data_IF_044079483119
#
_entry.id   IF_044079483119
#
_cell.length_a   1.000
_cell.length_b   1.000
_cell.length_c   1.000
_cell.angle_alpha   90.00
_cell.angle_beta   90.00
_cell.angle_gamma   90.00
#
_symmetry.space_group_name_H-M   'P 1'
#
loop_
_entity.id
_entity.type
_entity.pdbx_description
1 polymer ?
#
# COMPACT_ATOMS: atom_id res chain seq x y z
N UNK A 1 -26.16 -5.61 45.09
CA UNK A 1 -25.24 -4.85 44.73
C UNK A 1 -25.13 -5.26 43.47
N UNK A 2 -25.59 -5.39 42.46
CA UNK A 2 -24.89 -6.15 41.25
C UNK A 2 -24.31 -5.74 40.16
N UNK A 3 -23.72 -6.36 40.06
CA UNK A 3 -22.19 -5.56 39.15
C UNK A 3 -22.50 -6.16 37.70
N UNK A 4 -23.16 -5.38 37.04
CA UNK A 4 -23.09 -5.55 35.51
C UNK A 4 -21.77 -5.45 34.62
N UNK A 5 -21.11 -6.59 34.35
CA UNK A 5 -19.98 -6.61 33.70
C UNK A 5 -20.35 -5.79 32.39
N UNK A 6 -20.29 -4.61 31.83
CA UNK A 6 -20.19 -4.58 30.55
C UNK A 6 -19.14 -4.88 29.64
N UNK A 7 -19.46 -6.87 29.08
CA UNK A 7 -18.46 -6.86 28.53
C UNK A 7 -18.45 -6.00 26.42
N UNK A 8 -17.29 -5.33 26.34
CA UNK A 8 -17.03 -4.32 25.30
C UNK A 8 -17.16 -5.78 24.47
N UNK A 9 -18.09 -6.08 23.59
CA UNK A 9 -18.06 -7.10 22.32
C UNK A 9 -17.46 -5.79 21.12
N UNK A 10 -15.92 -6.16 20.76
CA UNK A 10 -15.67 -5.42 19.66
C UNK A 10 -16.28 -5.89 18.74
N UNK A 11 -16.55 -4.85 17.78
CA UNK A 11 -17.74 -4.95 16.72
C UNK A 11 -17.35 -5.74 15.31
N UNK A 12 -17.52 -6.08 14.37
CA UNK A 12 -16.93 -6.98 13.93
C UNK A 12 -16.08 -5.59 12.73
N UNK A 13 -16.49 -4.51 12.88
CA UNK A 13 -16.00 -3.17 12.43
C UNK A 13 -14.43 -3.18 12.82
N UNK A 14 -14.41 -3.05 14.20
CA UNK A 14 -13.07 -3.33 14.69
C UNK A 14 -12.05 -3.98 14.35
N UNK A 15 -12.22 -5.62 13.56
CA UNK A 15 -11.63 -6.17 13.10
C UNK A 15 -10.76 -5.79 11.79
N UNK A 16 -9.60 -6.20 11.75
CA UNK A 16 -8.62 -6.10 10.27
C UNK A 16 -8.00 -7.23 10.50
N UNK A 17 -7.74 -7.47 8.93
CA UNK A 17 -6.84 -8.35 8.13
C UNK A 17 -5.41 -8.20 8.68
N UNK A 18 -4.56 -8.66 9.27
CA UNK A 18 -3.06 -8.66 9.18
C UNK A 18 -2.46 -9.28 8.09
N UNK A 19 -2.07 -8.47 7.41
CA UNK A 19 -0.71 -9.21 6.67
C UNK A 19 0.85 -9.15 6.82
N UNK A 20 1.57 -9.78 6.52
CA UNK A 20 3.03 -10.00 6.99
C UNK A 20 3.64 -10.24 5.59
N UNK A 21 4.42 -9.35 5.41
CA UNK A 21 5.35 -9.58 4.42
C UNK A 21 6.72 -9.14 4.89
N UNK A 22 7.79 -9.87 3.38
CA UNK A 22 9.55 -9.34 3.47
C UNK A 22 9.41 -8.70 2.35
N UNK A 23 9.79 -7.57 2.59
CA UNK A 23 10.30 -6.15 1.43
C UNK A 23 11.72 -6.69 1.41
N UNK A 24 12.14 -6.71 0.30
CA UNK A 24 13.60 -6.29 -0.25
C UNK A 24 14.15 -5.53 -1.24
N UNK A 25 14.34 -4.16 -0.85
CA UNK A 25 15.36 -3.44 -2.03
C UNK A 25 16.38 -4.09 -2.86
N UNK A 26 16.81 -3.43 -3.80
CA UNK A 26 17.77 -4.04 -4.68
C UNK A 26 19.40 -3.56 -3.98
N UNK A 27 19.87 -4.72 -3.48
CA UNK A 27 21.51 -4.36 -2.66
C UNK A 27 21.08 -4.13 -1.54
N UNK A 28 20.31 -4.48 -0.97
CA UNK A 28 19.83 -4.37 0.78
C UNK A 28 19.54 -5.20 0.85
N UNK A 29 18.91 -5.64 2.81
CA UNK A 29 18.75 -6.20 3.42
C UNK A 29 17.52 -6.44 3.55
N UNK A 30 16.43 -7.60 3.57
CA UNK A 30 15.09 -8.21 3.64
C UNK A 30 15.01 -7.03 5.10
N UNK A 31 13.88 -6.70 4.74
CA UNK A 31 12.95 -6.20 6.16
C UNK A 31 11.56 -6.56 6.56
N UNK A 32 10.84 -6.41 7.67
CA UNK A 32 9.85 -7.03 7.73
C UNK A 32 8.67 -5.72 7.64
N UNK A 33 7.45 -6.09 6.80
CA UNK A 33 6.38 -4.73 6.90
C UNK A 33 4.90 -5.78 7.22
N UNK A 34 4.67 -5.05 7.94
CA UNK A 34 3.35 -5.48 8.40
C UNK A 34 1.70 -4.40 8.19
N UNK A 35 0.95 -5.00 7.33
CA UNK A 35 -0.31 -4.34 6.94
C UNK A 35 -1.25 -4.61 7.71
N UNK A 36 -1.61 -4.05 8.27
CA UNK A 36 -3.53 -4.00 9.10
C UNK A 36 -4.45 -3.45 7.66
N UNK A 37 -5.52 -4.07 7.67
CA UNK A 37 -6.34 -3.56 6.99
C UNK A 37 -7.77 -3.62 7.12
N UNK A 38 -8.40 -3.03 7.55
CA UNK A 38 -10.07 -2.42 8.11
C UNK A 38 -10.56 -1.83 7.36
N UNK A 39 -11.93 -1.40 8.28
CA UNK A 39 -13.19 -0.88 7.33
C UNK A 39 -12.58 0.90 6.69
N UNK A 40 -11.97 1.05 8.39
CA UNK A 40 -11.66 2.48 7.96
C UNK A 40 -10.43 2.73 7.80
N UNK A 41 -9.61 2.49 7.67
CA UNK A 41 -7.91 2.27 7.74
C UNK A 41 -6.78 1.05 7.06
N UNK A 42 -6.06 1.68 6.19
CA UNK A 42 -4.87 0.99 6.28
C UNK A 42 -3.49 1.51 7.27
N UNK A 43 -3.01 0.71 7.79
CA UNK A 43 -1.57 0.74 8.51
C UNK A 43 -0.71 0.11 7.78
N UNK A 44 0.17 0.26 7.77
CA UNK A 44 1.70 -0.20 7.36
C UNK A 44 2.68 0.34 8.32
N UNK A 45 3.44 -0.66 8.92
CA UNK A 45 4.46 -0.96 9.86
C UNK A 45 5.17 -1.97 9.98
N UNK A 46 5.69 -1.91 10.71
CA UNK A 46 7.18 -2.80 10.54
C UNK A 46 6.91 -4.20 11.81
N UNK A 47 5.76 -4.02 12.55
CA UNK A 47 5.10 -5.36 13.12
C UNK A 47 5.43 -4.61 14.53
N UNK A 48 6.80 -3.97 15.16
CA UNK A 48 6.47 -2.98 16.35
C UNK A 48 5.71 -1.84 16.86
N UNK A 49 4.45 -2.46 17.61
CA UNK A 49 3.29 -1.36 17.90
C UNK A 49 4.13 0.05 18.32
N UNK A 50 3.63 1.04 17.87
CA UNK A 50 4.08 2.69 18.78
C UNK A 50 5.85 3.33 18.12
N UNK A 51 6.39 2.76 17.16
CA UNK A 51 7.37 2.79 16.47
C UNK A 51 6.81 4.02 14.81
N UNK A 52 7.60 4.16 13.90
CA UNK A 52 7.31 4.91 12.50
C UNK A 52 5.82 4.15 12.12
N UNK A 53 5.27 4.34 11.43
CA UNK A 53 3.82 3.98 10.67
C UNK A 53 3.46 4.75 9.62
N UNK A 54 2.91 4.34 8.74
CA UNK A 54 1.76 4.99 7.35
C UNK A 54 0.51 4.23 8.17
N UNK A 55 -0.28 5.74 8.45
CA UNK A 55 -1.83 5.14 8.50
C UNK A 55 -2.54 5.99 7.16
N UNK A 56 -3.26 5.71 6.41
CA UNK A 56 -4.22 5.89 5.31
C UNK A 56 -5.50 5.57 6.30
N UNK A 57 -5.98 6.87 5.93
CA UNK A 57 -8.16 6.97 6.31
C UNK A 57 -8.60 7.32 5.20
N UNK A 58 -9.14 6.16 4.74
CA UNK A 58 -10.29 5.37 3.45
C UNK A 58 -10.83 6.42 2.93
N UNK A 59 -11.98 7.06 4.17
CA UNK A 59 -12.92 7.88 4.30
C UNK A 59 -12.19 9.47 3.76
N UNK A 60 -11.27 9.79 4.25
CA UNK A 60 -11.24 11.07 3.70
C UNK A 60 -9.31 10.59 2.92
N UNK A 61 -9.36 10.30 2.24
CA UNK A 61 -8.40 9.78 1.64
C UNK A 61 -7.00 10.26 1.73
N UNK A 62 -6.70 10.38 3.37
CA UNK A 62 -5.45 11.29 4.23
C UNK A 62 -4.24 10.13 4.30
N UNK A 63 -3.22 10.17 4.20
CA UNK A 63 -1.95 9.30 4.84
C UNK A 63 -1.18 10.00 5.67
N UNK A 64 -1.18 9.51 6.58
CA UNK A 64 -0.32 10.10 7.51
C UNK A 64 0.69 9.21 8.08
N UNK A 65 2.30 9.86 8.22
CA UNK A 65 3.40 9.22 8.26
C UNK A 65 3.97 9.81 9.49
N UNK A 66 4.03 8.64 10.23
CA UNK A 66 4.25 8.80 11.78
C UNK A 66 6.00 9.14 11.96
N UNK A 67 6.43 9.49 12.08
CA UNK A 67 7.79 9.26 12.44
C UNK A 67 8.06 9.64 13.82
N UNK A 68 8.39 8.47 14.42
CA UNK A 68 9.51 8.44 16.06
C UNK A 68 10.18 9.23 16.33
N UNK A 69 11.31 9.05 15.45
CA UNK A 69 12.47 10.02 15.60
C UNK A 69 12.50 11.47 15.41
N UNK A 70 11.51 11.50 14.49
CA UNK A 70 11.18 13.37 14.38
C UNK A 70 10.30 13.53 15.17
N UNK A 71 9.87 12.62 16.01
CA UNK A 71 8.70 13.19 16.56
C UNK A 71 7.64 14.17 15.93
N UNK A 72 6.98 13.48 14.73
CA UNK A 72 6.36 14.74 13.68
C UNK A 72 5.51 13.32 13.15
N UNK A 73 4.38 14.53 12.64
CA UNK A 73 2.95 13.04 11.28
C UNK A 73 3.15 13.97 10.13
N UNK A 74 3.52 13.52 9.19
CA UNK A 74 3.57 14.24 7.96
C UNK A 74 2.32 13.84 7.27
N UNK A 75 1.29 14.67 7.06
CA UNK A 75 -0.49 14.74 6.27
C UNK A 75 0.28 14.76 4.94
N UNK A 76 -0.55 14.14 4.45
CA UNK A 76 -0.69 13.81 2.88
C UNK A 76 -1.85 13.47 2.39
N UNK A 77 -2.82 14.25 2.18
CA UNK A 77 -4.18 14.52 1.30
C UNK A 77 -4.12 14.06 -0.16
N UNK A 78 -5.02 13.02 -0.19
CA UNK A 78 -5.02 12.57 -1.61
C UNK A 78 -5.46 13.96 -2.73
N UNK A 79 -4.70 13.71 -3.95
CA UNK A 79 -4.60 15.06 -4.87
C UNK A 79 -5.89 14.21 -6.39
N UNK A 80 -6.19 15.14 -7.13
CA UNK A 80 -6.34 14.76 -8.12
C UNK A 80 -5.38 14.21 -9.21
N UNK A 81 -5.32 13.05 -9.78
CA UNK A 81 -3.98 12.48 -11.03
C UNK A 81 -4.30 13.02 -12.32
N UNK A 82 -3.23 14.06 -12.95
CA UNK A 82 -3.50 14.65 -14.29
C UNK A 82 -4.39 13.64 -15.29
N UNK A 83 -5.18 14.29 -16.03
CA UNK A 83 -5.85 13.53 -17.01
C UNK A 83 -5.36 12.28 -17.61
N UNK A 84 -3.97 13.25 -18.29
CA UNK A 84 -3.36 12.03 -19.32
C UNK A 84 -1.64 12.12 -18.97
N UNK A 85 -0.69 11.44 -19.16
CA UNK A 85 0.57 11.11 -19.49
C UNK A 85 1.30 12.08 -20.37
N UNK A 86 2.31 12.46 -20.27
CA UNK A 86 3.55 13.20 -20.71
C UNK A 86 3.82 12.42 -21.76
N UNK A 87 3.56 11.22 -21.74
CA UNK A 87 4.37 10.08 -23.28
C UNK A 87 3.01 9.32 -23.30
N UNK A 88 2.45 8.82 -24.07
CA UNK A 88 1.89 7.53 -24.13
C UNK A 88 2.32 6.54 -23.52
N UNK A 89 1.56 5.51 -23.03
CA UNK A 89 1.58 4.70 -22.13
C UNK A 89 0.29 3.59 -22.79
N UNK A 90 1.53 2.59 -23.42
CA UNK A 90 0.41 1.18 -24.05
C UNK A 90 0.93 0.29 -22.65
N UNK A 91 -0.16 -0.92 -22.42
CA UNK A 91 0.05 -1.85 -21.77
C UNK A 91 -0.19 -3.32 -21.93
N UNK A 92 0.88 -4.07 -21.24
CA UNK A 92 0.45 -5.31 -22.03
C UNK A 92 0.79 -5.79 -21.02
N UNK A 93 0.30 -7.28 -20.59
CA UNK A 93 0.18 -8.53 -19.51
C UNK A 93 0.68 -10.03 -20.20
N UNK A 94 1.96 -10.20 -19.88
CA UNK A 94 2.18 -11.64 -20.34
C UNK A 94 1.45 -12.75 -18.70
N UNK A 95 1.08 -13.88 -19.44
CA UNK A 95 1.02 -15.01 -18.59
C UNK A 95 1.61 -15.88 -19.08
N UNK A 96 1.70 -16.77 -18.20
CA UNK A 96 2.30 -18.50 -18.03
C UNK A 96 1.21 -19.53 -17.94
N UNK A 97 1.36 -20.81 -18.51
CA UNK A 97 0.17 -21.39 -18.22
C UNK A 97 1.14 -22.56 -16.68
N UNK A 98 2.28 -22.38 -16.16
CA UNK A 98 2.92 -23.01 -15.37
C UNK A 98 1.59 -22.79 -13.58
N UNK A 99 2.04 -23.50 -12.69
CA UNK A 99 0.98 -24.31 -11.76
C UNK A 99 2.07 -23.58 -11.03
N UNK A 100 1.77 -22.72 -9.72
CA UNK A 100 2.27 -22.53 -8.77
C UNK A 100 1.39 -22.99 -7.61
N UNK A 101 2.11 -23.37 -6.38
CA UNK A 101 1.05 -23.41 -4.99
C UNK A 101 0.23 -22.48 -4.54
N UNK A 102 -0.90 -23.36 -4.45
CA UNK A 102 -2.00 -22.21 -4.08
C UNK A 102 -1.73 -21.61 -2.48
N UNK A 103 -2.16 -20.31 -2.29
CA UNK A 103 -2.31 -19.70 -1.08
C UNK A 103 -3.39 -20.11 -0.29
N UNK A 104 -3.75 -20.36 0.81
CA UNK A 104 -4.98 -20.19 1.29
C UNK A 104 -6.01 -21.27 0.78
N UNK A 105 -6.02 -22.45 -0.09
CA UNK A 105 -6.79 -22.68 -1.23
C UNK A 105 -7.34 -21.76 -2.91
N UNK A 106 -6.90 -20.72 -2.81
CA UNK A 106 -6.63 -19.61 -3.85
C UNK A 106 -5.45 -20.47 -4.72
N UNK A 107 -5.98 -20.00 -6.11
CA UNK A 107 -5.09 -20.36 -7.48
C UNK A 107 -4.04 -19.40 -7.17
N UNK A 108 -2.76 -19.76 -7.28
CA UNK A 108 -1.77 -18.33 -7.97
C UNK A 108 -1.27 -18.21 -9.66
N UNK A 109 -1.47 -17.11 -9.81
CA UNK A 109 -1.06 -17.14 -11.35
C UNK A 109 0.39 -16.31 -11.29
N UNK A 110 0.97 -16.39 -12.15
CA UNK A 110 2.53 -15.41 -12.15
C UNK A 110 1.61 -14.24 -14.15
N UNK A 111 2.22 -13.18 -13.85
CA UNK A 111 1.80 -12.37 -14.43
C UNK A 111 2.74 -11.29 -14.84
N UNK A 112 3.30 -10.74 -16.05
CA UNK A 112 4.36 -10.31 -16.20
C UNK A 112 3.59 -8.88 -16.76
N UNK A 113 3.48 -7.82 -16.13
CA UNK A 113 2.90 -6.52 -16.54
C UNK A 113 3.96 -5.85 -16.96
N UNK A 114 3.93 -5.19 -18.46
CA UNK A 114 4.18 -4.54 -19.41
C UNK A 114 3.98 -3.25 -19.75
N UNK A 115 4.72 -2.06 -19.72
CA UNK A 115 4.01 -0.91 -20.45
C UNK A 115 5.31 -0.15 -21.37
N UNK A 116 5.12 0.15 -22.60
CA UNK A 116 5.93 0.37 -23.80
C UNK A 116 7.25 -0.38 -23.72
N UNK A 117 6.64 -1.68 -23.34
CA UNK A 117 7.65 -3.37 -23.93
C UNK A 117 9.08 -3.61 -22.44
N UNK A 118 8.41 -2.42 -21.91
CA UNK A 118 9.43 -2.64 -20.37
C UNK A 118 8.68 -3.03 -18.97
N UNK A 119 9.28 -4.59 -18.97
CA UNK A 119 8.63 -5.09 -17.63
C UNK A 119 8.42 -4.53 -16.12
N UNK A 120 7.71 -3.93 -16.11
CA UNK A 120 7.36 -2.71 -14.81
C UNK A 120 6.73 -3.52 -13.46
N UNK A 121 6.12 -4.66 -13.56
CA UNK A 121 5.97 -6.00 -12.65
C UNK A 121 6.10 -7.34 -12.82
N UNK A 122 6.90 -8.11 -12.09
CA UNK A 122 7.01 -9.60 -12.08
C UNK A 122 5.66 -9.66 -11.00
N UNK A 123 4.74 -10.46 -11.35
CA UNK A 123 3.85 -10.46 -9.97
C UNK A 123 3.34 -11.80 -10.10
N UNK A 124 3.19 -12.43 -8.82
CA UNK A 124 2.17 -13.97 -8.67
C UNK A 124 1.36 -13.61 -7.87
N UNK A 125 -0.13 -13.70 -8.20
CA UNK A 125 -1.18 -13.05 -7.50
C UNK A 125 -1.93 -14.13 -7.40
N UNK A 126 -2.60 -14.20 -5.72
CA UNK A 126 -3.54 -15.31 -5.39
C UNK A 126 -4.81 -14.19 -6.06
N UNK A 127 -6.10 -15.19 -7.12
CA UNK A 127 -6.95 -14.57 -7.34
C UNK A 127 -8.04 -15.13 -5.98
N UNK A 128 -8.68 -13.67 -6.11
CA UNK A 128 -9.50 -13.98 -4.58
C UNK A 128 -9.57 -13.97 -3.50
N UNK A 129 -8.01 -13.85 -3.00
CA UNK A 129 -7.72 -13.90 -1.15
C UNK A 129 -8.01 -12.55 -1.19
N UNK A 130 -8.81 -12.76 0.00
CA UNK A 130 -8.29 -11.69 0.88
C UNK A 130 -9.31 -9.82 0.08
N UNK A 131 -10.14 -10.31 -0.82
CA UNK A 131 -10.92 -9.20 -1.73
C UNK A 131 -10.88 -8.12 -1.26
N UNK A 132 -11.11 -7.62 0.24
CA UNK A 132 -11.72 -6.68 1.23
C UNK A 132 -9.83 -5.84 1.36
N UNK A 133 -8.89 -6.95 1.75
CA UNK A 133 -7.64 -6.24 1.57
C UNK A 133 -6.94 -5.50 0.08
N UNK A 134 -7.33 -6.21 -1.13
CA UNK A 134 -7.43 -5.87 -2.83
C UNK A 134 -7.72 -4.34 -2.40
N UNK A 135 -9.22 -4.53 -2.51
CA UNK A 135 -9.73 -3.05 -2.26
C UNK A 135 -8.79 -1.54 -1.35
N UNK A 136 -8.83 -2.29 0.06
CA UNK A 136 -7.98 -1.20 0.83
C UNK A 136 -7.00 -0.99 0.46
N UNK A 137 -5.96 -1.42 -0.54
CA UNK A 137 -4.73 -1.47 -1.47
C UNK A 137 -4.62 -0.28 -2.57
N UNK A 138 -5.65 -0.92 -3.45
CA UNK A 138 -6.15 0.08 -4.68
C UNK A 138 -6.61 1.40 -3.94
N UNK A 139 -7.22 1.38 -3.29
CA UNK A 139 -8.05 3.04 -2.52
C UNK A 139 -5.92 3.53 -1.95
N UNK A 140 -5.42 2.89 -1.54
CA UNK A 140 -4.47 3.69 -0.90
C UNK A 140 -3.21 3.80 -1.42
N UNK A 141 -3.18 3.32 -2.92
CA UNK A 141 -2.49 3.47 -3.92
C UNK A 141 -2.77 4.64 -4.66
N UNK A 142 -3.65 4.56 -5.32
CA UNK A 142 -5.09 5.48 -6.18
C UNK A 142 -4.63 6.82 -5.28
N UNK A 143 -4.92 7.28 -4.00
CA UNK A 143 -4.50 8.36 -3.05
C UNK A 143 -3.32 8.64 -3.09
N UNK A 144 -2.17 7.71 -2.95
CA UNK A 144 -0.64 8.39 -3.44
C UNK A 144 -0.32 9.09 -4.73
N UNK A 145 -1.48 8.48 -5.87
CA UNK A 145 -0.97 8.54 -7.27
C UNK A 145 -1.44 10.44 -7.55
N UNK A 146 -2.11 10.65 -6.93
CA UNK A 146 -2.41 12.15 -7.12
C UNK A 146 -1.21 13.02 -6.16
N UNK A 147 -0.02 12.52 -5.58
CA UNK A 147 0.92 13.33 -4.39
C UNK A 147 1.88 12.91 -5.30
N UNK A 148 2.48 11.78 -6.10
CA UNK A 148 3.27 11.33 -7.23
C UNK A 148 3.00 12.37 -8.48
N UNK A 149 1.67 12.78 -8.91
CA UNK A 149 1.71 13.35 -10.01
C UNK A 149 2.03 15.16 -9.73
N UNK A 150 2.03 15.61 -8.82
CA UNK A 150 2.53 17.11 -8.35
C UNK A 150 4.04 16.75 -8.94
N UNK A 151 4.88 16.00 -7.94
CA UNK A 151 6.12 16.09 -8.41
C UNK A 151 6.65 16.04 -9.89
N UNK A 152 5.71 15.40 -10.95
CA UNK A 152 6.66 14.70 -12.10
C UNK A 152 7.19 16.37 -12.92
N UNK A 153 6.39 17.26 -12.73
CA UNK A 153 7.06 18.89 -13.21
C UNK A 153 8.68 19.46 -12.91
N UNK A 154 8.79 18.57 -11.73
CA UNK A 154 10.23 18.58 -11.17
C UNK A 154 10.99 17.52 -11.40
N UNK A 155 10.24 16.33 -11.61
CA UNK A 155 11.10 15.16 -11.71
C UNK A 155 11.86 15.46 -12.68
N UNK A 156 13.51 15.18 -13.17
CA UNK A 156 14.03 15.17 -14.82
C UNK A 156 13.71 14.16 -15.48
N UNK A 157 14.04 14.11 -16.80
CA UNK A 157 12.85 13.28 -17.76
C UNK A 157 13.18 12.10 -17.54
N UNK A 158 14.59 11.61 -17.26
CA UNK A 158 15.35 10.29 -17.11
C UNK A 158 14.63 9.20 -16.27
N UNK A 159 14.16 10.37 -15.26
CA UNK A 159 13.81 9.55 -14.46
C UNK A 159 12.30 8.99 -14.14
N UNK A 160 11.16 10.01 -15.31
CA UNK A 160 10.13 9.57 -15.85
C UNK A 160 9.93 8.68 -17.12
N UNK A 161 10.37 7.52 -16.65
CA UNK A 161 10.35 5.95 -17.60
C UNK A 161 8.83 5.84 -17.36
N UNK A 162 8.67 4.58 -18.86
CA UNK A 162 7.16 3.92 -18.86
C UNK A 162 6.56 3.83 -17.32
N UNK A 163 7.52 2.98 -16.76
CA UNK A 163 7.21 2.10 -15.70
C UNK A 163 6.85 3.47 -14.33
N UNK A 164 7.88 4.02 -13.82
CA UNK A 164 7.70 5.09 -13.50
C UNK A 164 6.29 5.78 -13.37
N UNK A 165 5.99 6.22 -14.43
CA UNK A 165 4.80 6.93 -14.83
C UNK A 165 3.09 5.90 -14.79
N UNK A 166 3.14 4.69 -15.11
CA UNK A 166 2.34 4.15 -14.84
C UNK A 166 2.16 3.60 -13.56
N UNK A 167 3.27 2.94 -13.00
CA UNK A 167 3.43 2.64 -11.84
C UNK A 167 2.87 3.87 -10.43
N UNK A 168 3.36 4.89 -10.60
CA UNK A 168 2.89 5.64 -9.34
C UNK A 168 1.86 6.73 -9.79
N UNK A 169 1.47 7.18 -10.94
CA UNK A 169 0.51 8.54 -11.22
C UNK A 169 -0.41 7.42 -12.29
N UNK A 170 -0.47 6.87 -13.31
CA UNK A 170 -1.55 6.99 -14.32
C UNK A 170 -2.11 5.11 -14.15
N UNK A 171 -1.29 4.25 -13.91
CA UNK A 171 -2.17 2.85 -13.05
C UNK A 171 -1.28 2.35 -12.13
N UNK A 172 -1.67 3.16 -10.69
CA UNK A 172 -0.95 2.78 -9.72
C UNK A 172 -1.27 1.90 -8.72
N UNK A 173 -2.37 0.95 -9.23
CA UNK A 173 -3.17 0.24 -8.72
C UNK A 173 -3.11 -1.01 -9.68
N UNK A 174 -2.95 -1.30 -10.81
CA UNK A 174 -3.09 -2.56 -11.73
C UNK A 174 -2.84 -3.49 -11.62
N UNK A 175 -2.00 -3.81 -10.84
CA UNK A 175 -1.43 -5.14 -10.49
C UNK A 175 -2.52 -5.70 -9.27
N UNK A 176 -3.11 -4.73 -8.80
CA UNK A 176 -4.06 -5.37 -7.70
C UNK A 176 -5.05 -5.87 -8.57
N UNK A 177 -5.36 -5.91 -9.68
CA UNK A 177 -6.61 -6.17 -10.48
C UNK A 177 -6.75 -7.70 -10.54
N UNK A 178 -5.04 -8.27 -10.77
CA UNK A 178 -4.85 -9.92 -11.15
C UNK A 178 -4.97 -10.86 -9.67
N UNK A 179 -5.28 -10.04 -8.12
CA UNK A 179 -6.00 -10.54 -6.71
C UNK A 179 -4.96 -9.82 -5.57
N UNK A 180 -4.47 -10.79 -4.82
CA UNK A 180 -3.36 -9.97 -3.69
C UNK A 180 -2.08 -10.89 -4.15
N UNK A 181 -0.86 -9.81 -3.96
CA UNK A 181 0.05 -9.64 -4.42
C UNK A 181 0.73 -10.82 -3.53
N UNK A 182 1.21 -12.07 -3.75
CA UNK A 182 2.04 -12.92 -3.03
C UNK A 182 3.68 -13.04 -3.05
N UNK A 183 3.70 -12.83 -4.07
CA UNK A 183 5.33 -12.17 -4.53
C UNK A 183 5.07 -11.08 -5.76
N UNK A 184 5.85 -9.99 -5.38
CA UNK A 184 6.07 -9.21 -6.41
C UNK A 184 7.32 -8.26 -6.65
N UNK A 185 8.27 -8.22 -8.08
CA UNK A 185 9.58 -7.58 -8.31
C UNK A 185 8.70 -6.38 -8.86
N UNK A 186 9.17 -5.13 -8.50
CA UNK A 186 8.77 -3.81 -9.24
C UNK A 186 9.95 -3.41 -10.35
N UNK A 187 10.25 -2.75 -11.24
CA UNK A 187 11.07 -2.14 -12.45
C UNK A 187 12.36 -1.69 -11.73
N UNK A 188 12.23 -1.29 -10.41
CA UNK A 188 13.31 -0.85 -9.79
C UNK A 188 13.92 -2.09 -8.97
N UNK A 189 13.45 -3.19 -8.98
CA UNK A 189 13.93 -4.53 -8.22
C UNK A 189 13.66 -4.95 -7.05
N UNK A 190 12.94 -4.46 -6.28
CA UNK A 190 12.54 -4.23 -5.02
C UNK A 190 11.17 -5.24 -4.69
N UNK A 191 11.32 -6.69 -4.48
CA UNK A 191 10.77 -7.47 -3.67
C UNK A 191 9.86 -7.13 -2.73
N UNK A 192 8.60 -7.72 -2.61
CA UNK A 192 7.83 -8.20 -2.06
C UNK A 192 7.23 -9.33 -1.71
N UNK A 193 7.32 -10.01 -0.66
CA UNK A 193 7.33 -11.23 -0.60
C UNK A 193 6.02 -11.72 0.75
N UNK A 194 4.60 -12.09 0.41
CA UNK A 194 3.82 -12.50 1.75
C UNK A 194 4.17 -13.63 2.22
N UNK A 195 4.59 -13.17 3.79
CA UNK A 195 4.76 -14.51 4.76
C UNK A 195 3.93 -14.95 4.83
N UNK A 196 2.78 -14.65 5.36
CA UNK A 196 1.53 -14.85 6.53
C UNK A 196 0.33 -13.85 6.07
N UNK A 197 -0.89 -14.30 6.84
CA UNK A 197 -1.84 -13.15 7.24
C UNK A 197 -2.58 -13.66 7.90
N UNK A 198 -3.49 -12.84 8.90
CA UNK A 198 -4.32 -13.18 9.86
C UNK A 198 -5.90 -12.51 9.79
N UNK A 199 -6.70 -12.77 9.42
CA UNK A 199 -8.23 -12.59 9.60
C UNK A 199 -8.61 -12.37 10.61
N UNK A 200 -9.45 -11.42 10.74
CA UNK A 200 -10.50 -11.23 11.82
C UNK A 200 -9.61 -10.83 13.42
N UNK A 201 -8.28 -9.96 13.23
CA UNK A 201 -7.49 -9.53 14.08
C UNK A 201 -8.17 -8.38 15.00
N UNK A 202 -8.16 -8.57 16.54
CA UNK A 202 -8.43 -6.96 17.29
C UNK A 202 -7.84 -5.99 16.83
N UNK A 203 -8.55 -5.37 16.39
CA UNK A 203 -7.72 -3.55 16.14
C UNK A 203 -7.95 -3.45 16.78
N UNK A 204 -6.74 -2.99 17.97
CA UNK A 204 -6.51 -2.13 19.62
C UNK A 204 -6.69 -0.77 19.01
N UNK A 205 -8.00 0.17 19.82
CA UNK A 205 -7.70 1.33 19.41
C UNK A 205 -6.74 2.46 19.15
N UNK A 206 -5.23 1.84 19.86
CA UNK A 206 -4.18 2.63 19.71
C UNK A 206 -3.17 2.26 18.80
N UNK A 207 -3.93 1.36 17.88
CA UNK A 207 -2.87 0.98 16.19
C UNK A 207 -4.21 2.29 15.14
N UNK A 208 -4.69 2.70 15.32
CA UNK A 208 -5.19 3.61 14.23
C UNK A 208 -5.51 5.02 14.60
N UNK A 209 -4.82 5.55 16.05
CA UNK A 209 -5.04 6.46 16.53
C UNK A 209 -3.55 7.04 16.61
N UNK A 210 -3.46 8.58 16.18
CA UNK A 210 -2.04 9.12 15.66
C UNK A 210 -1.35 9.61 17.28
N UNK A 211 -0.32 10.05 17.40
CA UNK A 211 0.48 10.56 18.75
C UNK A 211 -0.38 12.12 18.84
N UNK A 212 -0.97 12.56 19.88
CA UNK A 212 -1.34 13.49 20.12
C UNK A 212 -0.44 14.73 20.12
N UNK A 213 0.86 14.14 20.86
CA UNK A 213 1.57 15.36 21.09
C UNK A 213 3.10 15.40 19.83
N UNK A 214 2.41 14.77 18.76
CA UNK A 214 3.24 15.17 17.34
C UNK A 214 2.79 16.44 16.25
N UNK A 215 3.26 17.50 16.66
CA UNK A 215 3.20 18.22 15.57
C UNK A 215 2.76 17.49 13.90
N UNK A 216 1.61 17.44 13.20
CA UNK A 216 1.17 17.73 12.28
C UNK A 216 1.43 18.74 10.76
N UNK A 217 2.38 18.12 9.79
CA UNK A 217 2.72 18.69 9.04
C UNK A 217 2.62 19.17 7.52
N UNK A 218 1.83 19.52 6.71
CA UNK A 218 1.11 19.11 5.55
C UNK A 218 2.72 19.16 4.49
N UNK A 219 2.53 17.96 3.77
CA UNK A 219 3.40 17.89 2.37
C UNK A 219 3.52 18.93 1.67
N UNK A 220 3.07 20.00 1.09
CA UNK A 220 3.15 21.09 0.68
C UNK A 220 3.99 22.10 1.64
N UNK A 221 4.02 22.23 3.28
CA UNK A 221 4.97 22.85 3.39
C UNK A 221 6.43 22.40 3.42
N UNK A 222 6.67 20.99 2.82
CA UNK A 222 8.05 20.70 3.09
C UNK A 222 8.21 20.64 1.24
N UNK A 223 7.35 21.06 0.05
CA UNK A 223 7.64 21.16 -0.60
C UNK A 223 7.78 22.90 -1.20
N UNK A 224 7.41 23.35 -0.20
CA UNK A 224 7.70 25.34 -0.49
C UNK A 224 5.83 25.76 -0.97
N UNK A 225 5.24 25.02 -0.95
CA UNK A 225 3.83 25.39 -1.56
C UNK A 225 3.20 26.34 -0.22
N UNK A 226 2.02 27.16 -0.62
CA UNK A 226 1.88 28.19 0.51
C UNK A 226 0.09 27.70 0.93
#
# INVERSE_FOLDING_TARGET
MLCVALAACARDEDKVTALFYVEQAKDAQPEKVRMLVGAEFVRIDDGRDGNDYLLFERASRTIYSVSSAARQTLVIVARATPQASPISLVHRVDTDDAKFPSVAGQEVRHFRLLTNDKLCYDLYAARNLLPQVVAGLREYYDALAGQQAVTLAITPKEFLTPCELANNVFAPSRHLAYGLPVRLTDANGKVSELMDFQERVPGGERLFTLPADYPQLPIEKLRGES
#
